data_IF_126043107768
#
_entry.id   IF_126043107768
#
_cell.length_a   1.000
_cell.length_b   1.000
_cell.length_c   1.000
_cell.angle_alpha   90.00
_cell.angle_beta   90.00
_cell.angle_gamma   90.00
#
_symmetry.space_group_name_H-M   'P 1'
#
loop_
_entity.id
_entity.type
_entity.pdbx_description
1 polymer ?
#
# COMPACT_ATOMS: atom_id res chain seq x y z
N UNK A 1 -26.76 -5.33 15.59
CA UNK A 1 -25.26 -4.84 16.39
C UNK A 1 -26.08 -4.77 17.43
N UNK A 2 -25.11 -5.73 18.71
CA UNK A 2 -24.83 -5.12 19.81
C UNK A 2 -24.54 -4.05 19.76
N UNK A 3 -24.46 -2.56 20.28
CA UNK A 3 -23.69 -1.92 20.90
C UNK A 3 -22.15 -1.91 20.97
N UNK A 4 -21.63 -2.83 21.60
CA UNK A 4 -20.63 -3.16 21.76
C UNK A 4 -19.68 -3.76 20.17
N UNK A 5 -20.33 -4.37 19.44
CA UNK A 5 -19.81 -5.01 18.14
C UNK A 5 -19.82 -3.58 17.18
N UNK A 6 -21.08 -2.70 17.29
CA UNK A 6 -20.23 -1.12 16.02
C UNK A 6 -19.57 -0.72 16.70
N UNK A 7 -19.16 -0.78 17.87
CA UNK A 7 -18.23 0.48 18.47
C UNK A 7 -16.53 -0.59 18.06
N UNK A 8 -16.39 -1.71 18.52
CA UNK A 8 -15.33 -2.56 17.56
C UNK A 8 -15.37 -2.11 16.30
N UNK A 9 -16.41 -2.46 15.28
CA UNK A 9 -16.20 -2.14 14.30
C UNK A 9 -15.72 -1.12 13.67
N UNK A 10 -16.26 0.29 14.48
CA UNK A 10 -15.88 1.43 13.98
C UNK A 10 -14.38 1.82 13.98
N UNK A 11 -13.71 1.57 15.62
CA UNK A 11 -12.50 1.41 15.99
C UNK A 11 -11.59 0.88 15.02
N UNK A 12 -11.90 -0.42 14.63
CA UNK A 12 -11.12 -1.25 13.57
C UNK A 12 -10.86 -0.57 12.38
N UNK A 13 -11.76 -0.45 12.21
CA UNK A 13 -12.47 0.49 10.86
C UNK A 13 -11.47 1.58 10.77
N UNK A 14 -11.65 2.83 11.71
CA UNK A 14 -11.09 3.89 11.87
C UNK A 14 -8.96 3.77 11.80
N UNK A 15 -9.30 2.57 12.50
CA UNK A 15 -7.60 2.12 12.59
C UNK A 15 -6.94 1.67 11.31
N UNK A 16 -7.64 0.84 10.42
CA UNK A 16 -7.87 -0.14 9.24
C UNK A 16 -7.65 1.55 8.09
N UNK A 17 -7.98 2.40 8.08
CA UNK A 17 -8.08 3.82 6.90
C UNK A 17 -7.34 4.49 7.38
N UNK A 18 -6.24 4.76 9.02
CA UNK A 18 -5.36 5.23 9.15
C UNK A 18 -4.16 4.95 8.81
N UNK A 19 -3.81 3.70 8.58
CA UNK A 19 -2.81 3.07 8.60
C UNK A 19 -2.44 2.52 7.22
N UNK A 20 -3.44 2.22 6.27
CA UNK A 20 -3.43 2.64 4.36
C UNK A 20 -3.41 3.83 3.91
N UNK A 21 -3.78 4.92 4.53
CA UNK A 21 -3.87 6.02 4.17
C UNK A 21 -2.19 6.98 4.75
N UNK A 22 -1.85 6.43 6.14
CA UNK A 22 0.00 6.71 6.27
C UNK A 22 0.56 6.27 5.31
N UNK A 23 0.27 4.97 5.06
CA UNK A 23 1.05 3.98 4.82
C UNK A 23 1.21 4.18 3.02
N UNK A 24 0.57 4.83 2.44
CA UNK A 24 0.17 5.01 0.86
C UNK A 24 1.70 5.87 0.40
N UNK A 25 1.50 6.98 1.10
CA UNK A 25 3.06 8.12 0.91
C UNK A 25 4.08 7.46 1.25
N UNK A 26 4.11 6.81 2.17
CA UNK A 26 5.21 6.47 3.11
C UNK A 26 5.63 5.56 1.73
N UNK A 27 7.77 5.33 2.35
CA UNK A 27 8.15 4.34 1.24
C UNK A 27 7.65 3.08 1.29
N UNK A 28 7.17 2.31 0.33
CA UNK A 28 7.44 0.86 0.16
C UNK A 28 8.48 -0.05 0.43
N UNK A 29 9.60 1.00 0.02
CA UNK A 29 11.13 0.07 -0.15
C UNK A 29 12.03 1.00 -0.09
N UNK A 30 12.78 0.32 0.65
CA UNK A 30 13.92 1.14 1.35
C UNK A 30 15.28 0.58 1.79
N UNK A 31 16.15 1.30 1.22
CA UNK A 31 17.56 0.76 1.27
C UNK A 31 18.04 -0.65 2.56
N UNK A 32 18.56 -1.12 2.24
CA UNK A 32 19.04 -2.32 3.34
C UNK A 32 20.23 -2.00 4.34
N UNK A 33 20.49 -0.81 3.78
CA UNK A 33 21.97 0.09 4.58
C UNK A 33 21.22 0.59 5.85
N UNK A 34 22.52 0.54 6.64
CA UNK A 34 22.79 1.09 7.71
C UNK A 34 22.21 2.53 8.28
N UNK A 35 21.92 3.22 7.06
CA UNK A 35 22.02 4.51 7.14
C UNK A 35 20.15 5.46 6.85
N UNK A 36 19.52 3.78 6.45
CA UNK A 36 17.63 3.95 6.41
C UNK A 36 17.50 4.15 7.70
N UNK A 37 17.95 4.05 8.87
CA UNK A 37 17.31 5.02 10.28
C UNK A 37 16.95 6.02 10.45
N UNK A 38 17.98 7.01 9.61
CA UNK A 38 18.21 8.38 9.74
C UNK A 38 16.78 8.83 8.06
N UNK A 39 15.67 8.86 8.52
CA UNK A 39 14.42 9.27 7.80
C UNK A 39 14.45 10.64 6.66
N UNK A 40 15.79 11.70 7.12
CA UNK A 40 15.90 12.56 6.37
C UNK A 40 17.17 12.63 5.75
N UNK A 41 17.80 11.68 5.47
CA UNK A 41 18.11 11.48 4.12
C UNK A 41 18.56 9.90 3.41
N UNK A 42 17.25 9.21 3.96
CA UNK A 42 16.96 7.92 3.26
C UNK A 42 16.17 8.08 1.94
N UNK A 43 16.66 7.22 0.84
CA UNK A 43 16.17 7.12 -0.20
C UNK A 43 14.96 5.91 0.31
N UNK A 44 13.69 6.37 -0.51
CA UNK A 44 12.71 5.14 -0.87
C UNK A 44 12.46 5.63 -2.13
N UNK A 45 11.53 4.14 -2.41
CA UNK A 45 10.74 4.56 -3.50
C UNK A 45 9.21 3.94 -2.93
N UNK A 46 8.31 5.00 -2.98
CA UNK A 46 7.21 4.84 -3.03
C UNK A 46 6.34 4.75 -4.11
N UNK A 47 4.54 4.48 -3.59
CA UNK A 47 3.59 4.00 -4.90
C UNK A 47 4.11 5.25 -5.86
N UNK A 48 4.27 6.50 -5.28
CA UNK A 48 4.65 7.60 -6.47
C UNK A 48 5.42 7.61 -7.07
N UNK A 49 6.69 7.19 -6.88
CA UNK A 49 7.81 8.01 -7.54
C UNK A 49 8.95 7.27 -6.67
N UNK A 50 10.07 7.91 -6.96
CA UNK A 50 11.26 8.08 -5.78
C UNK A 50 11.48 8.84 -5.58
N UNK A 51 12.17 8.61 -4.14
CA UNK A 51 12.65 9.66 -3.38
C UNK A 51 14.20 9.94 -3.24
N UNK A 52 14.49 11.15 -3.68
CA UNK A 52 16.03 10.99 -2.40
C UNK A 52 16.40 11.33 -1.03
N UNK A 53 14.88 11.59 -0.69
CA UNK A 53 14.82 11.72 0.83
C UNK A 53 13.13 11.58 0.98
N UNK A 54 12.95 10.44 1.92
CA UNK A 54 11.41 10.07 1.95
C UNK A 54 10.53 11.49 2.47
N UNK A 55 11.38 12.12 3.47
CA UNK A 55 10.17 13.47 3.95
C UNK A 55 9.98 14.28 3.33
N UNK A 56 11.27 14.55 1.97
CA UNK A 56 10.84 15.51 1.32
C UNK A 56 9.80 15.26 0.33
N UNK A 57 8.43 16.40 -0.32
CA UNK A 57 7.41 15.90 -1.01
C UNK A 57 7.99 16.35 -2.43
N UNK A 58 9.17 16.54 -3.14
CA UNK A 58 9.41 16.26 -4.05
C UNK A 58 9.92 14.96 -4.06
N UNK A 59 9.28 14.49 -5.70
CA UNK A 59 9.86 13.54 -6.75
C UNK A 59 11.19 13.45 -7.40
N UNK A 60 12.16 12.52 -6.73
CA UNK A 60 13.53 12.73 -7.75
C UNK A 60 12.85 12.03 -9.24
N UNK A 61 12.27 10.83 -9.57
CA UNK A 61 11.93 10.45 -10.85
C UNK A 61 10.29 9.70 -10.74
N UNK A 62 9.61 9.46 -11.56
CA UNK A 62 8.61 9.20 -11.41
C UNK A 62 8.25 7.85 -11.61
N UNK A 63 7.87 6.60 -11.76
CA UNK A 63 7.59 5.32 -11.94
C UNK A 63 7.95 5.02 -13.05
N UNK A 64 6.95 5.85 -14.10
CA UNK A 64 6.97 6.09 -15.48
C UNK A 64 8.42 6.12 -16.62
N UNK A 65 9.26 7.46 -15.48
CA UNK A 65 10.58 7.63 -16.20
C UNK A 65 11.18 6.94 -16.30
N UNK A 66 11.38 5.84 -15.06
CA UNK A 66 12.79 4.95 -14.50
C UNK A 66 12.33 3.24 -15.64
N UNK A 67 11.00 2.96 -15.05
CA UNK A 67 10.27 1.89 -15.48
C UNK A 67 9.86 1.72 -16.43
N UNK A 68 9.76 2.79 -17.76
CA UNK A 68 8.70 2.79 -18.91
C UNK A 68 8.92 1.73 -20.04
N UNK A 69 10.64 0.98 -19.83
CA UNK A 69 10.70 -0.12 -20.86
C UNK A 69 11.05 -1.37 -19.92
N UNK A 70 10.65 -1.33 -18.82
CA UNK A 70 10.39 -2.46 -18.01
C UNK A 70 9.23 -3.30 -18.00
N UNK A 71 8.69 -4.15 -19.03
CA UNK A 71 7.66 -4.79 -19.47
C UNK A 71 6.43 -5.01 -18.44
N UNK A 72 5.23 -4.63 -18.17
CA UNK A 72 4.50 -4.66 -17.17
C UNK A 72 4.85 -3.99 -15.85
N UNK A 73 5.90 -3.35 -15.21
CA UNK A 73 6.32 -2.70 -14.30
C UNK A 73 5.23 -1.60 -13.71
N UNK A 74 5.31 -0.76 -14.41
CA UNK A 74 4.61 0.88 -14.55
C UNK A 74 3.16 0.33 -14.51
N UNK A 75 2.36 -0.61 -15.50
CA UNK A 75 1.32 -0.69 -15.00
C UNK A 75 0.68 -1.43 -13.85
N UNK A 76 1.77 -2.61 -13.25
CA UNK A 76 1.42 -2.95 -11.95
C UNK A 76 1.92 -1.62 -10.84
N UNK A 77 2.61 -0.82 -10.82
CA UNK A 77 2.31 0.59 -9.87
C UNK A 77 1.10 1.47 -9.67
N UNK A 78 0.82 1.76 -11.19
CA UNK A 78 -0.67 2.16 -11.59
C UNK A 78 -1.46 1.90 -10.93
N UNK A 79 -1.46 0.13 -11.07
CA UNK A 79 -2.65 -0.56 -10.55
C UNK A 79 -2.68 -0.69 -8.94
N UNK A 80 -1.25 -0.88 -8.46
CA UNK A 80 -1.37 -0.57 -6.91
C UNK A 80 -1.79 0.96 -6.50
N UNK A 81 -1.31 2.11 -6.98
CA UNK A 81 -1.59 2.97 -6.55
C UNK A 81 -3.07 3.70 -6.45
N UNK A 82 -3.89 2.65 -8.18
CA UNK A 82 -5.55 3.17 -8.22
C UNK A 82 -5.96 2.36 -7.19
N UNK A 83 -5.81 0.98 -7.12
CA UNK A 83 -6.26 -0.06 -6.35
C UNK A 83 -6.05 0.67 -4.52
N UNK A 84 -4.87 1.35 -4.16
CA UNK A 84 -5.06 1.64 -2.65
C UNK A 84 -6.05 2.97 -2.88
N UNK A 85 -6.01 3.81 -3.52
CA UNK A 85 -7.08 4.76 -3.42
C UNK A 85 -8.55 4.41 -3.18
N UNK A 86 -8.65 3.35 -4.31
CA UNK A 86 -10.15 3.03 -4.16
C UNK A 86 -10.65 2.75 -2.77
N UNK A 87 -9.79 1.74 -2.54
CA UNK A 87 -9.78 0.59 -1.03
C UNK A 87 -10.18 1.82 0.05
N UNK A 88 -9.31 2.78 0.15
CA UNK A 88 -9.36 4.11 1.19
C UNK A 88 -10.78 4.73 1.06
N UNK A 89 -10.88 5.14 -0.30
CA UNK A 89 -12.90 5.27 -0.44
C UNK A 89 -13.59 4.39 -0.02
N UNK A 90 -13.54 3.20 -0.04
CA UNK A 90 -14.63 2.14 -0.02
C UNK A 90 -14.91 2.02 1.81
N UNK A 91 -13.02 1.90 2.21
CA UNK A 91 -13.63 2.24 3.65
C UNK A 91 -14.21 3.19 4.23
N UNK A 92 -13.59 4.05 3.75
CA UNK A 92 -14.36 5.52 4.42
C UNK A 92 -15.93 5.52 3.93
N UNK A 93 -16.22 4.83 2.79
CA UNK A 93 -17.71 5.06 3.09
C UNK A 93 -18.47 3.75 3.59
N UNK A 94 -17.52 2.99 3.78
CA UNK A 94 -18.46 1.86 5.22
C UNK A 94 -18.20 2.40 6.59
N UNK A 95 -17.43 3.46 6.41
CA UNK A 95 -17.52 3.86 8.12
C UNK A 95 -18.22 5.15 8.32
N UNK A 96 -18.77 5.97 7.17
CA UNK A 96 -19.69 6.56 7.29
C UNK A 96 -21.34 6.13 7.72
N UNK A 97 -21.49 4.94 6.75
CA UNK A 97 -22.55 4.17 6.41
C UNK A 97 -22.71 3.54 7.97
N UNK A 98 -21.73 2.74 8.49
CA UNK A 98 -21.92 2.32 9.84
C UNK A 98 -22.47 3.44 10.79
N UNK A 99 -21.84 4.85 10.65
CA UNK A 99 -21.62 5.75 11.82
C UNK A 99 -23.49 6.14 11.43
N UNK A 100 -24.10 6.63 10.33
CA UNK A 100 -25.11 6.86 10.38
C UNK A 100 -26.03 6.10 10.67
N UNK A 101 -25.65 4.78 10.66
CA UNK A 101 -26.73 3.32 10.81
C UNK A 101 -27.12 3.01 11.96
N UNK A 102 -26.63 3.58 12.84
CA UNK A 102 -27.18 3.26 14.47
C UNK A 102 -28.07 3.52 14.90
N UNK A 103 -29.40 4.21 13.91
CA UNK A 103 -30.54 4.27 14.25
C UNK A 103 -31.55 3.90 13.24
N UNK A 104 -31.32 3.24 12.51
CA UNK A 104 -32.89 2.61 11.71
C UNK A 104 -33.03 1.23 10.98
N UNK A 105 -31.79 0.73 10.13
CA UNK A 105 -32.04 -0.57 9.46
C UNK A 105 -31.24 -1.64 9.44
N UNK A 106 -31.82 -2.68 9.44
CA UNK A 106 -30.69 -4.00 9.44
C UNK A 106 -30.15 -4.26 7.72
N UNK A 107 -30.84 -3.59 6.74
CA UNK A 107 -30.09 -4.13 5.03
C UNK A 107 -29.00 -3.52 5.08
N UNK A 108 -28.77 -2.19 5.23
CA UNK A 108 -27.52 -1.84 5.55
C UNK A 108 -26.18 -2.37 5.81
N UNK A 109 -26.50 -3.18 7.02
CA UNK A 109 -25.60 -4.43 7.74
C UNK A 109 -24.12 -5.33 6.15
N UNK A 110 -25.45 -5.61 5.71
CA UNK A 110 -24.84 -6.75 4.41
C UNK A 110 -24.43 -5.67 3.52
N UNK A 111 -24.99 -4.47 3.26
CA UNK A 111 -23.95 -3.49 2.24
C UNK A 111 -22.56 -3.61 2.52
N UNK A 112 -22.82 -2.81 3.85
CA UNK A 112 -21.17 -2.53 4.58
C UNK A 112 -20.23 -3.51 4.86
N UNK A 113 -20.92 -5.10 5.30
CA UNK A 113 -19.85 -6.46 4.96
C UNK A 113 -19.70 -6.71 3.73
N UNK A 114 -20.39 -6.42 2.88
CA UNK A 114 -19.67 -6.70 1.33
C UNK A 114 -18.95 -5.75 0.72
N UNK A 115 -19.12 -4.52 0.91
CA UNK A 115 -18.03 -3.25 1.06
C UNK A 115 -16.99 -3.64 1.83
N UNK A 116 -17.02 -3.72 2.90
CA UNK A 116 -15.16 -4.40 3.47
C UNK A 116 -14.71 -5.23 2.94
N UNK A 117 -15.49 -6.50 2.27
CA UNK A 117 -14.83 -7.69 1.73
C UNK A 117 -14.25 -7.01 0.49
N UNK A 118 -14.88 -6.09 -0.38
CA UNK A 118 -14.10 -5.50 -1.38
C UNK A 118 -12.86 -5.03 -1.38
N UNK A 119 -13.24 -4.02 -0.29
CA UNK A 119 -12.18 -3.55 0.17
C UNK A 119 -10.66 -4.15 0.48
N UNK A 120 -11.22 -5.32 1.04
CA UNK A 120 -9.86 -6.14 1.49
C UNK A 120 -9.47 -6.92 0.23
N UNK A 121 -10.11 -7.18 -0.70
CA UNK A 121 -9.88 -7.45 -1.87
C UNK A 121 -8.56 -6.64 -2.82
N UNK A 122 -9.23 -5.41 -2.74
CA UNK A 122 -8.75 -4.69 -3.68
C UNK A 122 -7.40 -3.99 -2.94
N UNK A 123 -6.97 -4.19 -1.89
CA UNK A 123 -6.39 -3.91 -0.98
C UNK A 123 -5.48 -5.01 -1.04
N UNK A 124 -5.58 -6.42 -1.30
CA UNK A 124 -4.70 -7.44 -1.79
C UNK A 124 -3.86 -7.31 -3.05
N UNK A 125 -4.86 -6.89 -3.91
CA UNK A 125 -4.11 -6.90 -5.04
C UNK A 125 -3.05 -5.48 -5.18
N UNK A 126 -3.44 -4.32 -4.07
CA UNK A 126 -2.63 -3.36 -4.25
C UNK A 126 -1.17 -3.63 -3.50
N UNK A 127 -0.89 -4.45 -2.43
CA UNK A 127 -0.11 -5.34 -1.95
C UNK A 127 0.98 -5.73 -2.60
N UNK A 128 0.12 -7.00 -3.02
CA UNK A 128 0.26 -8.46 -3.93
C UNK A 128 1.02 -7.47 -5.19
N UNK A 129 0.71 -6.97 -5.90
CA UNK A 129 0.99 -6.07 -6.53
C UNK A 129 2.87 -5.17 -6.51
N UNK A 130 3.09 -5.26 -5.78
CA UNK A 130 4.27 -4.47 -5.10
C UNK A 130 4.90 -5.57 -4.74
N UNK A 131 4.62 -6.67 -4.12
CA UNK A 131 5.18 -7.18 -3.87
C UNK A 131 5.68 -8.85 -4.76
N UNK A 132 4.85 -8.34 -5.75
CA UNK A 132 5.35 -8.93 -7.02
C UNK A 132 6.71 -8.70 -7.84
N UNK A 133 6.44 -6.88 -7.71
CA UNK A 133 7.58 -6.38 -8.31
C UNK A 133 8.80 -6.71 -7.18
N UNK A 134 8.71 -6.51 -6.12
CA UNK A 134 9.83 -6.91 -5.26
C UNK A 134 10.65 -8.22 -5.87
N UNK A 135 9.52 -9.02 -5.60
CA UNK A 135 10.11 -10.61 -5.65
C UNK A 135 10.76 -11.41 -6.80
N UNK A 136 10.05 -10.62 -7.90
CA UNK A 136 10.37 -11.03 -9.40
C UNK A 136 10.55 -10.07 -10.19
N UNK A 137 11.86 -10.62 -11.26
CA UNK A 137 12.41 -9.86 -12.48
C UNK A 137 10.69 -9.33 -13.12
N UNK A 138 10.79 -7.81 -14.09
CA UNK A 138 10.09 -7.53 -14.53
C UNK A 138 10.53 -6.69 -15.64
N UNK A 139 9.97 -7.42 -16.93
CA UNK A 139 10.96 -7.32 -18.47
C UNK A 139 12.08 -8.62 -18.65
N UNK A 140 12.45 -8.61 -19.82
CA UNK A 140 13.10 -9.30 -20.29
C UNK A 140 14.04 -8.51 -21.12
N UNK A 141 14.13 -7.27 -21.09
CA UNK A 141 15.19 -6.37 -21.41
C UNK A 141 15.74 -5.53 -20.44
N UNK A 142 17.40 -5.70 -21.10
CA UNK A 142 18.30 -5.02 -19.89
C UNK A 142 17.84 -3.52 -20.59
N UNK A 143 17.04 -2.86 -19.76
CA UNK A 143 16.85 -1.15 -19.32
C UNK A 143 17.73 -0.94 -18.35
N UNK A 144 18.64 0.39 -18.81
CA UNK A 144 19.65 0.54 -18.36
C UNK A 144 19.88 2.38 -17.99
N UNK A 145 19.56 2.49 -16.42
CA UNK A 145 19.03 3.53 -16.33
C UNK A 145 19.50 4.43 -15.18
N UNK A 146 20.75 5.17 -14.89
CA UNK A 146 21.65 5.95 -15.75
C UNK A 146 22.74 5.01 -15.68
N UNK A 147 22.71 3.65 -15.93
CA UNK A 147 24.32 2.88 -16.20
C UNK A 147 23.72 1.55 -15.40
N UNK A 148 22.83 1.50 -14.50
CA UNK A 148 22.13 0.12 -13.69
C UNK A 148 21.14 -0.41 -14.66
N UNK A 149 20.84 -1.39 -14.66
CA UNK A 149 19.74 -2.48 -14.73
C UNK A 149 18.05 -2.22 -13.87
N UNK A 150 17.20 -1.10 -14.21
CA UNK A 150 16.65 -1.01 -13.78
C UNK A 150 15.15 -2.14 -13.44
N UNK A 151 15.19 -3.25 -14.35
CA UNK A 151 13.98 -4.00 -14.85
C UNK A 151 14.44 -5.60 -13.46
N UNK A 152 15.67 -5.65 -12.87
CA UNK A 152 15.84 -6.54 -11.53
C UNK A 152 14.60 -6.07 -10.91
N UNK A 153 14.22 -7.83 -9.96
CA UNK A 153 13.80 -7.63 -9.18
C UNK A 153 13.70 -6.50 -8.20
N UNK A 154 13.18 -5.64 -7.26
CA UNK A 154 13.33 -4.67 -6.40
C UNK A 154 14.59 -4.72 -4.99
N UNK A 155 14.15 -6.17 -4.59
CA UNK A 155 15.26 -6.40 -3.83
C UNK A 155 16.66 -6.21 -3.77
N UNK A 156 17.23 -6.60 -5.15
CA UNK A 156 18.38 -6.62 -5.76
C UNK A 156 18.63 -5.65 -6.53
N UNK A 157 17.78 -4.63 -6.75
CA UNK A 157 17.68 -2.87 -6.73
C UNK A 157 18.57 -1.89 -6.00
N UNK A 158 20.20 -1.46 -6.67
CA UNK A 158 21.11 -0.75 -5.99
C UNK A 158 20.74 0.85 -6.19
N UNK A 159 19.76 1.48 -5.91
CA UNK A 159 19.23 2.58 -6.36
C UNK A 159 19.84 3.22 -7.89
N UNK A 160 19.30 4.56 -8.17
CA UNK A 160 19.51 5.02 -9.59
C UNK A 160 21.18 5.14 -9.82
N UNK A 161 21.29 5.20 -9.10
CA UNK A 161 23.07 5.76 -8.54
C UNK A 161 23.95 4.56 -7.98
N UNK A 162 23.44 3.16 -7.96
CA UNK A 162 23.78 2.23 -8.00
C UNK A 162 24.67 2.37 -6.11
N UNK A 163 24.09 3.39 -5.47
CA UNK A 163 24.70 3.80 -4.15
C UNK A 163 23.82 2.63 -3.02
N UNK A 164 23.45 1.60 -3.12
CA UNK A 164 23.08 1.09 -2.24
C UNK A 164 23.39 -0.88 -2.41
N UNK A 165 24.30 -1.09 -2.52
CA UNK A 165 24.81 -2.35 -2.65
C UNK A 165 24.49 -3.76 -2.00
N UNK A 166 23.80 -3.57 -0.82
CA UNK A 166 23.03 -4.75 0.23
C UNK A 166 21.00 -4.50 -0.71
N UNK A 167 21.09 -3.79 -1.64
CA UNK A 167 19.57 -3.77 -2.03
C UNK A 167 18.51 -2.67 -1.51
N UNK A 168 17.14 -3.43 -1.89
CA UNK A 168 16.22 -2.67 -0.89
C UNK A 168 15.61 -3.87 -0.04
N UNK A 169 14.97 -3.37 0.88
CA UNK A 169 13.91 -4.09 1.77
C UNK A 169 12.55 -3.37 1.77
N UNK A 170 11.17 -4.12 2.12
CA UNK A 170 9.73 -3.89 2.29
C UNK A 170 10.14 -2.99 3.22
N UNK A 171 9.91 -1.43 2.72
CA UNK A 171 9.45 -0.31 4.21
C UNK A 171 8.49 -0.32 4.90
N UNK A 172 8.48 1.09 5.85
CA UNK A 172 7.87 0.99 6.31
C UNK A 172 5.83 1.29 5.64
N UNK A 173 6.29 1.91 4.55
CA UNK A 173 4.73 1.66 4.11
C UNK A 173 4.10 0.32 3.67
N UNK A 174 4.80 -0.63 3.62
CA UNK A 174 4.32 -1.72 3.30
C UNK A 174 3.85 -2.55 4.11
N UNK A 175 4.76 -2.52 5.43
CA UNK A 175 4.28 -2.81 6.20
C UNK A 175 3.40 -2.16 7.15
N UNK A 176 2.76 -1.13 7.03
CA UNK A 176 1.50 -0.33 7.80
C UNK A 176 -0.06 -0.62 6.65
N UNK A 177 0.62 -0.55 5.44
CA UNK A 177 -0.86 -1.37 4.59
C UNK A 177 -0.58 -2.98 4.92
N UNK A 178 -0.24 -3.92 4.94
CA UNK A 178 -0.48 -5.28 5.04
C UNK A 178 -1.03 -5.17 6.76
N UNK A 179 -0.66 -4.27 7.77
CA UNK A 179 -1.33 -4.50 9.22
C UNK A 179 -2.33 -4.05 9.20
N UNK A 180 -3.03 -2.95 7.89
CA UNK A 180 -4.36 -2.19 7.90
C UNK A 180 -4.81 -3.14 7.17
N UNK A 181 -4.36 -3.99 5.84
CA UNK A 181 -5.14 -5.02 5.53
C UNK A 181 -5.94 -6.21 6.34
N UNK A 182 -4.70 -6.58 7.47
CA UNK A 182 -5.19 -7.45 8.19
C UNK A 182 -6.30 -7.45 9.50
N UNK A 183 -6.29 -6.07 9.94
CA UNK A 183 -7.47 -4.76 10.66
C UNK A 183 -8.40 -5.36 9.76
N UNK A 184 -8.19 -4.95 8.40
CA UNK A 184 -9.78 -4.75 7.37
C UNK A 184 -10.42 -6.16 7.52
N UNK A 185 -9.57 -7.30 7.30
CA UNK A 185 -9.90 -8.32 7.49
C UNK A 185 -10.57 -8.81 8.24
N UNK A 186 -9.75 -8.72 9.25
CA UNK A 186 -10.28 -9.02 10.93
C UNK A 186 -11.97 -8.43 10.98
N UNK A 187 -11.91 -6.97 10.80
CA UNK A 187 -13.00 -6.44 10.53
C UNK A 187 -14.15 -7.05 9.68
N UNK A 188 -14.41 -7.41 8.62
CA UNK A 188 -15.06 -8.24 8.30
C UNK A 188 -15.86 -8.78 8.81
N UNK A 189 -14.76 -9.98 9.70
CA UNK A 189 -15.45 -11.06 10.87
C UNK A 189 -16.39 -10.87 11.94
N UNK A 190 -16.03 -9.47 12.52
CA UNK A 190 -16.97 -8.87 13.26
C UNK A 190 -17.99 -8.69 13.31
N UNK A 191 -18.75 -8.82 11.85
CA UNK A 191 -19.76 -7.95 11.54
C UNK A 191 -20.48 -9.99 11.31
N UNK A 192 -19.65 -11.01 11.22
CA UNK A 192 -20.18 -12.08 11.59
C UNK A 192 -20.23 -12.64 12.88
N UNK A 193 -20.37 -12.01 13.73
CA UNK A 193 -20.66 -12.47 15.34
C UNK A 193 -21.50 -12.44 15.45
N UNK A 194 -22.91 -12.63 16.19
CA UNK A 194 -24.22 -12.87 16.01
C UNK A 194 -23.99 -12.34 17.40
N UNK A 195 -24.93 -11.16 17.57
CA UNK A 195 -24.74 -10.61 19.10
C UNK A 195 -25.36 -11.52 19.97
#
# INVERSE_FOLDING_TARGET
MGYIGGIIFSVLQFVTIVLITVGIPLGMMQPSDAKALNLDDSYCITMWGIKNKCLQPEYAYKPSEVWSGCSGRDDRFKAARTCAVIAVIIFAVSFILNFLMSCCCPCILYVCMLLNFIAVIITTVCWGSMLDCYKRNMGSDKITFPGQDVCVKLKDFHGTDGAYEKGMHLGTGFILIIVGWACGLVNTFTHLIPC
#
